data_IF_837183738218
#
_entry.id   IF_837183738218
#
_cell.length_a   1.000
_cell.length_b   1.000
_cell.length_c   1.000
_cell.angle_alpha   90.00
_cell.angle_beta   90.00
_cell.angle_gamma   90.00
#
_symmetry.space_group_name_H-M   'P 1'
#
loop_
_entity.id
_entity.type
_entity.pdbx_description
1 polymer ?
#
# COMPACT_ATOMS: atom_id res chain seq x y z
N UNK A 1 -6.13 -8.27 9.99
CA UNK A 1 -6.86 -8.25 8.58
C UNK A 1 -6.75 -6.62 8.78
N UNK A 2 -6.80 -5.87 7.82
CA UNK A 2 -6.39 -4.56 7.95
C UNK A 2 -8.19 -4.13 7.13
N UNK A 3 -9.05 -3.85 8.57
CA UNK A 3 -10.09 -3.80 7.56
C UNK A 3 -10.46 -2.23 6.56
N UNK A 4 -11.23 -2.71 5.73
CA UNK A 4 -11.44 -1.79 4.46
C UNK A 4 -12.07 -0.36 4.78
N UNK A 5 -12.67 -0.84 6.05
CA UNK A 5 -13.52 0.55 6.52
C UNK A 5 -12.63 1.62 6.79
N UNK A 6 -11.36 1.47 7.01
CA UNK A 6 -10.17 2.59 7.28
C UNK A 6 -9.88 3.31 5.90
N UNK A 7 -10.95 4.02 5.76
CA UNK A 7 -11.00 5.36 5.01
C UNK A 7 -10.09 6.15 6.27
N UNK A 8 -8.64 6.04 6.00
CA UNK A 8 -7.68 6.89 6.78
C UNK A 8 -7.56 8.44 6.02
N UNK A 9 -8.42 9.06 6.63
CA UNK A 9 -8.16 10.62 6.14
C UNK A 9 -7.02 11.34 7.04
N UNK A 10 -5.66 11.50 6.15
CA UNK A 10 -4.48 11.59 6.90
C UNK A 10 -5.30 12.93 6.87
N UNK A 11 -4.91 14.13 7.74
CA UNK A 11 -4.29 15.15 8.31
C UNK A 11 -2.73 15.75 8.06
N UNK A 12 -2.48 15.96 7.07
CA UNK A 12 -0.97 16.35 7.42
C UNK A 12 -0.85 18.35 7.76
N UNK A 13 -0.22 18.60 8.43
CA UNK A 13 0.24 20.14 9.02
C UNK A 13 -0.85 20.49 10.29
N UNK A 14 -0.51 20.13 11.38
CA UNK A 14 -0.51 20.82 12.57
C UNK A 14 0.42 22.14 12.87
N UNK A 15 0.18 23.09 12.29
CA UNK A 15 0.64 24.12 12.75
C UNK A 15 0.51 23.97 14.59
N UNK A 16 2.18 24.10 14.82
CA UNK A 16 2.90 24.18 16.19
C UNK A 16 3.37 26.10 16.06
N UNK A 17 2.38 26.69 17.28
CA UNK A 17 3.11 27.36 17.34
C UNK A 17 3.81 27.02 18.76
N UNK A 18 4.72 27.07 18.90
CA UNK A 18 5.70 26.64 20.66
C UNK A 18 5.11 27.28 21.48
N UNK A 19 4.73 26.46 22.44
CA UNK A 19 4.71 27.42 24.03
C UNK A 19 5.45 26.39 24.27
N UNK A 20 6.46 26.61 25.66
CA UNK A 20 7.31 26.01 26.48
C UNK A 20 6.77 24.78 27.27
N UNK A 21 5.79 23.96 26.38
CA UNK A 21 5.39 23.01 27.28
C UNK A 21 5.50 21.65 26.22
N UNK A 22 6.09 21.53 25.50
CA UNK A 22 6.35 19.97 24.25
C UNK A 22 4.27 19.03 24.14
N UNK A 23 3.81 19.67 23.73
CA UNK A 23 2.76 19.44 23.36
C UNK A 23 2.14 19.75 22.13
N UNK A 24 1.95 18.79 21.43
CA UNK A 24 1.61 19.07 20.14
C UNK A 24 0.07 20.16 20.22
N UNK A 25 0.31 21.02 19.54
CA UNK A 25 -0.87 22.11 19.44
C UNK A 25 -1.28 22.47 18.55
N UNK A 26 -2.96 22.17 17.81
CA UNK A 26 -3.55 23.16 16.81
C UNK A 26 -3.75 24.50 16.77
N UNK A 27 -3.44 24.97 15.26
CA UNK A 27 -3.81 26.28 15.20
C UNK A 27 -5.23 26.67 14.87
N UNK A 28 -5.48 27.99 15.01
CA UNK A 28 -6.72 27.99 15.25
C UNK A 28 -7.50 28.18 12.98
N UNK A 29 -5.89 28.49 12.55
CA UNK A 29 -6.44 28.66 11.01
C UNK A 29 -6.12 27.05 9.93
N UNK A 30 -6.04 25.85 10.48
CA UNK A 30 -6.02 24.63 10.09
C UNK A 30 -6.88 23.85 10.15
N UNK A 31 -7.56 23.66 11.19
CA UNK A 31 -9.44 22.41 10.99
C UNK A 31 -9.94 23.81 12.53
N UNK A 32 -10.74 24.20 12.50
CA UNK A 32 -11.81 24.52 13.60
C UNK A 32 -12.17 23.87 14.49
N UNK A 33 -12.10 22.40 14.32
CA UNK A 33 -12.46 21.71 15.25
C UNK A 33 -11.51 20.93 15.81
N UNK A 34 -11.29 21.01 17.48
CA UNK A 34 -10.37 20.32 18.35
C UNK A 34 -10.25 18.89 17.69
N UNK A 35 -9.07 18.34 17.46
CA UNK A 35 -9.11 16.53 16.87
C UNK A 35 -9.90 15.54 17.57
N UNK A 36 -9.49 15.58 18.75
CA UNK A 36 -11.13 14.90 19.76
C UNK A 36 -12.44 15.05 18.67
N UNK A 37 -13.08 15.95 18.72
CA UNK A 37 -14.12 16.55 17.82
C UNK A 37 -13.99 16.08 16.33
N UNK A 38 -12.98 15.79 16.03
CA UNK A 38 -12.87 15.63 14.75
C UNK A 38 -12.84 13.66 14.63
N UNK A 39 -12.24 13.24 15.51
CA UNK A 39 -12.17 11.56 15.89
C UNK A 39 -13.63 11.14 16.07
N UNK A 40 -14.35 11.91 16.85
CA UNK A 40 -15.91 11.34 17.08
C UNK A 40 -16.44 11.80 15.90
N UNK A 41 -16.61 13.14 15.32
CA UNK A 41 -16.73 12.87 14.14
C UNK A 41 -17.18 11.76 12.88
N UNK A 42 -16.14 11.42 12.82
CA UNK A 42 -15.04 10.45 11.62
C UNK A 42 -15.70 9.01 12.31
N UNK A 43 -15.67 9.09 14.05
CA UNK A 43 -16.18 7.68 14.40
C UNK A 43 -17.99 7.20 14.12
N UNK A 44 -18.46 8.71 14.37
CA UNK A 44 -19.55 8.36 14.37
C UNK A 44 -20.18 8.23 12.87
N UNK A 45 -19.27 8.23 11.71
CA UNK A 45 -20.22 7.64 10.68
C UNK A 45 -19.44 6.45 10.61
N UNK A 46 -18.84 5.81 10.95
CA UNK A 46 -18.06 3.89 11.28
C UNK A 46 -16.80 3.64 11.02
N UNK A 47 -15.92 5.18 10.40
CA UNK A 47 -14.61 5.45 9.82
C UNK A 47 -13.71 5.73 11.20
N UNK A 48 -12.43 5.09 10.45
CA UNK A 48 -11.48 5.72 11.32
C UNK A 48 -10.25 6.59 11.08
N UNK A 49 -10.16 7.36 12.02
CA UNK A 49 -9.06 8.75 11.94
C UNK A 49 -7.41 8.21 11.64
N UNK A 50 -6.77 8.61 11.07
CA UNK A 50 -5.57 8.66 11.14
C UNK A 50 -4.81 10.16 11.10
N UNK A 51 -3.40 10.12 11.30
CA UNK A 51 -2.89 11.31 11.27
C UNK A 51 -1.50 11.06 10.67
N UNK A 52 -0.63 12.55 10.92
CA UNK A 52 0.79 12.07 10.56
C UNK A 52 1.72 12.88 11.29
N UNK A 53 2.61 12.39 12.06
CA UNK A 53 3.48 13.05 12.76
C UNK A 53 5.14 12.36 11.85
N UNK A 54 6.24 12.84 12.42
CA UNK A 54 7.78 12.96 12.00
C UNK A 54 8.60 12.03 13.20
N UNK A 55 9.77 11.32 13.16
CA UNK A 55 10.72 10.85 14.28
C UNK A 55 11.96 12.10 14.70
N UNK A 56 11.80 12.84 13.58
CA UNK A 56 13.05 13.65 13.75
C UNK A 56 12.50 15.00 14.34
N UNK A 57 13.46 16.01 14.29
CA UNK A 57 12.68 17.53 14.59
C UNK A 57 11.55 18.21 14.16
N UNK A 58 11.80 17.52 12.82
CA UNK A 58 10.48 18.66 11.81
C UNK A 58 10.01 17.32 11.03
N UNK A 59 8.67 17.80 11.10
CA UNK A 59 8.20 17.26 9.59
C UNK A 59 8.93 17.61 8.37
N UNK A 60 8.81 16.82 7.61
CA UNK A 60 9.08 16.94 5.66
C UNK A 60 8.68 18.26 5.42
N UNK A 61 7.38 19.08 5.95
CA UNK A 61 7.31 20.23 5.68
C UNK A 61 7.49 21.32 6.28
N UNK A 62 8.66 21.43 7.59
CA UNK A 62 8.87 22.06 8.53
C UNK A 62 8.07 22.28 9.75
N UNK A 63 7.03 21.97 9.85
CA UNK A 63 6.64 21.83 11.21
C UNK A 63 7.59 20.92 12.61
N UNK A 64 6.97 21.37 13.86
CA UNK A 64 7.63 20.24 14.41
C UNK A 64 7.34 18.82 14.56
N UNK A 65 8.52 18.04 14.42
CA UNK A 65 8.52 16.49 14.90
C UNK A 65 8.46 16.20 16.57
N UNK A 66 8.61 14.98 16.21
CA UNK A 66 8.31 14.30 18.00
C UNK A 66 9.30 13.79 18.66
N UNK A 67 10.47 14.34 17.90
CA UNK A 67 12.05 13.29 18.92
C UNK A 67 12.00 13.95 20.25
N UNK A 68 12.27 13.48 21.03
CA UNK A 68 11.99 14.06 22.38
C UNK A 68 10.71 14.08 23.40
N UNK A 69 10.10 13.70 22.19
CA UNK A 69 8.68 13.99 22.98
C UNK A 69 7.43 13.02 22.60
N UNK A 70 8.15 11.55 22.51
CA UNK A 70 7.54 10.23 21.52
C UNK A 70 6.11 10.12 22.60
N UNK A 71 6.46 10.14 23.87
CA UNK A 71 5.72 9.88 25.23
C UNK A 71 4.33 10.99 25.24
N UNK A 72 5.12 12.24 25.17
CA UNK A 72 3.38 13.07 25.43
C UNK A 72 2.94 12.93 24.01
N UNK A 73 3.28 13.03 22.72
CA UNK A 73 2.81 13.00 21.75
C UNK A 73 1.86 11.91 21.41
N UNK A 74 2.64 10.45 21.61
CA UNK A 74 1.50 9.23 21.97
C UNK A 74 0.08 9.49 22.67
N UNK A 75 0.84 9.91 24.06
CA UNK A 75 -0.35 10.07 24.73
C UNK A 75 -1.54 11.08 24.41
N UNK A 76 -1.22 11.97 23.82
CA UNK A 76 -1.88 13.09 22.73
C UNK A 76 -2.64 12.62 21.84
N UNK A 77 -2.45 11.89 20.89
CA UNK A 77 -2.75 11.21 19.82
C UNK A 77 -3.84 9.97 20.09
N UNK A 78 -3.19 9.63 21.36
CA UNK A 78 -4.59 8.32 21.83
C UNK A 78 -5.68 9.31 22.51
N UNK A 79 -5.53 10.28 23.52
CA UNK A 79 -6.56 11.29 23.78
C UNK A 79 -7.18 12.08 22.67
N UNK A 80 -6.85 12.10 21.96
CA UNK A 80 -7.94 12.50 20.53
C UNK A 80 -8.56 11.56 19.85
N UNK A 81 -8.44 10.18 19.90
CA UNK A 81 -9.09 9.61 19.57
C UNK A 81 -8.34 8.96 18.23
N UNK A 82 -7.20 8.80 17.96
CA UNK A 82 -6.35 8.56 16.74
C UNK A 82 -5.87 7.20 16.34
N UNK A 83 -6.56 6.74 15.24
CA UNK A 83 -6.72 4.78 15.12
C UNK A 83 -5.37 5.07 14.04
N UNK A 84 -4.95 5.39 13.44
CA UNK A 84 -3.64 5.13 12.34
C UNK A 84 -2.58 6.53 12.48
N UNK A 85 -1.35 6.17 12.92
CA UNK A 85 -0.31 7.13 13.28
C UNK A 85 0.83 6.68 11.89
N UNK A 86 0.51 7.68 10.57
CA UNK A 86 1.89 7.81 9.79
C UNK A 86 2.99 8.56 10.11
N UNK A 87 3.93 8.14 10.76
CA UNK A 87 5.47 8.32 11.00
C UNK A 87 6.68 8.52 10.13
N UNK A 88 7.32 9.57 9.57
CA UNK A 88 7.87 10.03 8.33
C UNK A 88 9.44 9.67 9.18
N UNK A 89 10.51 10.47 8.79
CA UNK A 89 11.82 9.97 8.96
C UNK A 89 12.58 11.48 8.45
N UNK A 90 11.94 12.26 8.09
CA UNK A 90 12.52 13.57 7.75
C UNK A 90 13.42 14.70 8.99
N UNK A 91 14.70 15.08 9.40
CA UNK A 91 15.22 15.76 9.82
C UNK A 91 15.62 15.34 11.44
N UNK A 92 15.88 13.86 11.21
CA UNK A 92 16.89 13.38 12.05
C UNK A 92 17.99 13.42 12.20
N UNK A 93 18.34 14.11 13.27
CA UNK A 93 19.77 14.83 13.46
C UNK A 93 21.08 13.35 13.55
N UNK A 94 21.03 12.08 13.68
CA UNK A 94 21.68 11.26 13.47
C UNK A 94 20.92 10.10 12.88
N UNK A 95 21.06 9.79 11.78
CA UNK A 95 20.54 8.38 11.67
C UNK A 95 20.63 7.28 11.91
N UNK A 96 21.74 6.81 12.69
CA UNK A 96 21.90 5.67 13.27
C UNK A 96 20.66 6.11 14.78
N UNK A 97 20.39 6.61 15.01
CA UNK A 97 19.25 6.73 16.04
C UNK A 97 17.95 6.53 15.85
N UNK A 98 17.93 6.65 14.07
CA UNK A 98 16.45 6.41 13.76
C UNK A 98 15.61 5.39 13.88
N UNK A 99 16.22 3.97 13.86
CA UNK A 99 15.60 2.87 14.42
C UNK A 99 15.28 2.89 15.65
N UNK A 100 15.93 3.34 16.29
CA UNK A 100 15.57 4.05 18.21
C UNK A 100 14.22 4.84 18.03
N UNK A 101 14.12 6.00 17.43
CA UNK A 101 13.19 6.68 17.64
C UNK A 101 11.80 5.97 16.84
N UNK A 102 11.65 5.25 16.08
CA UNK A 102 10.46 4.32 16.14
C UNK A 102 10.08 3.57 16.62
N UNK A 103 11.12 2.33 17.63
CA UNK A 103 10.81 1.63 18.55
C UNK A 103 10.29 1.88 19.56
N UNK A 104 11.03 3.88 20.23
CA UNK A 104 10.27 4.24 20.88
C UNK A 104 8.94 5.12 20.71
N UNK A 105 8.81 5.46 19.85
CA UNK A 105 7.33 5.79 19.57
C UNK A 105 6.39 4.54 19.77
N UNK A 106 6.69 3.50 19.04
CA UNK A 106 5.95 2.50 19.41
C UNK A 106 5.57 1.75 20.28
N UNK A 107 6.89 1.60 21.19
CA UNK A 107 6.83 1.56 22.69
C UNK A 107 5.57 2.83 23.45
N UNK A 108 5.58 4.24 23.06
CA UNK A 108 4.90 5.31 23.91
C UNK A 108 3.42 4.65 23.22
N UNK A 109 2.91 4.47 21.95
CA UNK A 109 1.59 4.12 21.68
C UNK A 109 1.18 2.99 22.46
N UNK A 110 1.62 1.75 22.47
CA UNK A 110 1.44 0.80 22.92
C UNK A 110 1.18 1.14 24.47
N UNK A 111 1.89 2.18 25.48
CA UNK A 111 1.89 2.26 26.70
C UNK A 111 0.40 3.13 26.74
N UNK A 112 -0.24 3.48 25.91
CA UNK A 112 -1.40 4.54 25.73
C UNK A 112 -1.95 3.70 26.25
N UNK A 113 -2.51 2.40 25.80
CA UNK A 113 -3.59 1.19 25.70
C UNK A 113 -4.37 1.17 24.80
N UNK A 114 -4.26 2.34 24.27
CA UNK A 114 -5.18 2.58 22.78
C UNK A 114 -4.60 1.84 21.74
N UNK A 115 -5.42 0.96 20.72
CA UNK A 115 -5.20 0.18 19.62
C UNK A 115 -5.01 1.57 18.46
N UNK A 116 -3.47 1.61 18.12
CA UNK A 116 -3.30 2.90 16.98
C UNK A 116 -2.11 2.08 15.93
N UNK A 117 -2.72 2.05 14.62
CA UNK A 117 -2.13 1.12 13.81
C UNK A 117 -1.07 2.26 13.24
N UNK A 118 0.53 1.39 13.24
CA UNK A 118 1.95 2.59 13.31
C UNK A 118 2.21 2.13 12.08
N UNK A 119 1.88 3.00 10.99
CA UNK A 119 2.43 2.99 9.52
C UNK A 119 3.82 4.02 9.73
N UNK A 120 5.10 3.36 9.35
CA UNK A 120 6.86 3.72 9.66
C UNK A 120 7.31 4.09 8.29
N UNK A 121 7.85 5.01 8.04
CA UNK A 121 8.90 5.12 6.72
C UNK A 121 10.44 4.69 7.28
N UNK A 122 10.53 4.00 8.18
CA UNK A 122 11.61 3.52 8.65
C UNK A 122 12.93 3.00 7.44
N UNK A 123 12.17 2.11 6.84
CA UNK A 123 12.98 1.28 5.45
C UNK A 123 13.49 2.23 4.34
N UNK A 124 12.87 3.48 4.35
CA UNK A 124 12.71 4.18 3.12
C UNK A 124 13.95 4.99 3.71
N UNK A 125 14.09 4.81 4.86
CA UNK A 125 15.25 6.42 5.15
C UNK A 125 16.75 5.24 5.15
N UNK A 126 16.45 4.14 6.21
CA UNK A 126 17.51 3.39 6.54
C UNK A 126 18.03 2.51 4.85
N UNK A 127 17.75 2.51 3.98
CA UNK A 127 18.00 2.11 2.53
C UNK A 127 18.91 3.27 1.87
N UNK A 128 18.92 4.11 2.49
CA UNK A 128 19.75 5.22 1.97
C UNK A 128 21.11 4.79 2.50
N UNK A 129 21.19 4.21 3.66
CA UNK A 129 22.62 3.63 3.99
C UNK A 129 23.06 2.54 4.28
N UNK A 130 22.58 1.56 4.52
CA UNK A 130 22.28 0.43 4.58
C UNK A 130 21.12 -0.51 4.44
N UNK A 131 21.05 -2.18 4.30
CA UNK A 131 20.34 -2.80 3.93
C UNK A 131 18.97 -2.86 5.57
N UNK A 132 17.93 -2.20 5.89
CA UNK A 132 16.92 -2.68 6.45
C UNK A 132 16.93 -3.84 7.42
N UNK A 133 16.84 -3.87 8.93
CA UNK A 133 16.79 -4.52 9.30
C UNK A 133 15.04 -4.96 10.20
N UNK A 134 14.48 -5.72 8.96
CA UNK A 134 13.06 -6.15 8.51
C UNK A 134 12.59 -7.03 9.78
N UNK A 135 13.48 -7.37 10.66
CA UNK A 135 12.78 -8.37 11.61
C UNK A 135 12.50 -7.05 12.47
N UNK A 136 12.86 -6.53 12.78
CA UNK A 136 13.31 -5.18 13.95
C UNK A 136 12.16 -3.96 13.68
N UNK A 137 11.65 -3.69 11.88
CA UNK A 137 10.60 -3.14 11.88
C UNK A 137 9.35 -3.84 11.68
N UNK A 138 9.47 -5.55 11.36
CA UNK A 138 8.47 -6.01 11.72
C UNK A 138 7.55 -5.82 12.48
N UNK A 139 8.34 -6.36 14.56
CA UNK A 139 7.97 -6.39 15.51
C UNK A 139 7.71 -5.13 15.45
N UNK A 140 8.32 -3.43 15.10
CA UNK A 140 7.59 -2.38 15.80
C UNK A 140 6.62 -2.03 14.81
N UNK A 141 6.70 -2.33 13.30
CA UNK A 141 5.60 -1.27 12.58
C UNK A 141 4.30 -2.23 11.89
N UNK A 142 3.16 -1.90 11.78
CA UNK A 142 2.21 -2.49 11.13
C UNK A 142 1.94 -2.54 9.62
N UNK A 143 2.68 -1.67 8.93
CA UNK A 143 3.15 -1.03 7.64
C UNK A 143 4.56 -0.52 7.38
N UNK A 144 4.82 -0.27 6.31
CA UNK A 144 5.85 0.39 6.13
C UNK A 144 6.49 0.40 5.12
N UNK A 145 6.91 1.87 4.43
CA UNK A 145 7.49 2.42 3.22
C UNK A 145 8.79 2.25 3.14
N UNK A 146 9.16 1.58 2.06
CA UNK A 146 10.52 1.60 1.60
C UNK A 146 11.09 1.86 0.56
N UNK A 147 10.05 2.56 -0.38
CA UNK A 147 10.56 3.26 -1.64
C UNK A 147 9.70 4.62 -1.96
N UNK A 148 10.80 5.28 -2.70
CA UNK A 148 10.63 7.20 -2.74
C UNK A 148 8.60 7.39 -2.79
N UNK A 149 8.33 8.92 -2.48
CA UNK A 149 7.30 9.11 -2.41
C UNK A 149 6.43 8.69 -4.31
N UNK A 150 5.03 8.67 -4.07
CA UNK A 150 4.64 8.65 -5.58
C UNK A 150 4.02 9.91 -5.71
N UNK A 151 4.34 10.00 -6.95
CA UNK A 151 4.10 11.32 -7.50
C UNK A 151 2.56 10.73 -8.78
N UNK A 152 2.13 12.05 -9.37
CA UNK A 152 0.80 11.66 -9.90
C UNK A 152 1.32 11.71 -11.68
N UNK A 153 2.13 10.74 -12.06
CA UNK A 153 2.79 10.16 -13.11
C UNK A 153 3.11 9.06 -13.50
N UNK A 154 2.35 8.39 -14.39
CA UNK A 154 3.35 6.62 -14.87
C UNK A 154 4.61 6.57 -14.30
N UNK A 155 5.74 7.11 -14.48
CA UNK A 155 6.95 7.03 -14.34
C UNK A 155 7.63 6.56 -12.99
N UNK A 156 6.52 7.46 -12.29
CA UNK A 156 6.58 6.66 -10.70
C UNK A 156 6.32 5.95 -10.54
N UNK A 157 4.91 5.17 -10.78
CA UNK A 157 4.12 4.53 -10.76
C UNK A 157 5.88 2.98 -10.95
N UNK A 158 5.87 3.02 -12.25
CA UNK A 158 6.77 2.04 -12.82
C UNK A 158 8.02 2.24 -11.84
N UNK A 159 8.77 3.10 -11.33
CA UNK A 159 9.92 3.20 -10.35
C UNK A 159 9.94 2.28 -9.02
N UNK A 160 8.55 2.68 -8.64
CA UNK A 160 8.03 1.59 -7.43
C UNK A 160 8.55 0.33 -7.31
N UNK A 161 7.12 0.06 -8.73
CA UNK A 161 7.36 -1.86 -9.23
C UNK A 161 8.45 -2.17 -9.69
N UNK A 162 9.54 -1.30 -10.49
CA UNK A 162 10.76 -1.86 -10.84
C UNK A 162 11.81 -2.15 -9.50
N UNK A 163 11.50 -1.15 -8.47
CA UNK A 163 12.10 -1.21 -6.98
C UNK A 163 12.15 -2.67 -6.79
N UNK A 164 10.43 -2.97 -6.01
CA UNK A 164 9.76 -3.83 -5.48
C UNK A 164 10.43 -5.22 -6.22
N UNK A 165 10.10 -4.80 -7.45
CA UNK A 165 10.77 -6.15 -8.38
C UNK A 165 12.02 -6.59 -7.92
N UNK A 166 12.59 -5.58 -8.46
CA UNK A 166 14.08 -5.65 -7.74
C UNK A 166 14.44 -6.48 -6.28
N UNK A 167 13.74 -5.71 -5.61
CA UNK A 167 14.22 -6.16 -3.73
C UNK A 167 12.94 -7.09 -3.63
N UNK A 168 12.17 -8.18 -4.33
CA UNK A 168 11.05 -8.91 -3.80
C UNK A 168 11.97 -9.91 -2.68
N UNK A 169 13.34 -10.50 -3.50
CA UNK A 169 13.70 -11.66 -2.35
C UNK A 169 14.09 -11.31 -1.20
N UNK A 170 13.98 -10.03 -0.80
CA UNK A 170 14.36 -9.19 0.70
C UNK A 170 12.59 -8.74 1.28
N UNK A 171 12.35 -8.19 0.42
CA UNK A 171 10.94 -7.72 1.29
C UNK A 171 9.69 -8.47 0.97
N UNK A 172 9.64 -9.53 -0.05
CA UNK A 172 8.49 -9.99 0.18
C UNK A 172 8.58 -11.25 1.35
N UNK A 173 9.46 -11.79 1.58
CA UNK A 173 9.45 -12.64 2.75
C UNK A 173 9.05 -12.16 4.08
N UNK A 174 9.13 -10.87 3.97
CA UNK A 174 8.69 -10.22 5.72
C UNK A 174 7.40 -9.47 5.46
N UNK A 175 6.39 -9.68 4.53
CA UNK A 175 5.05 -9.30 4.30
C UNK A 175 4.62 -9.87 5.03
N UNK A 176 3.23 -10.15 5.78
CA UNK A 176 2.11 -10.83 6.22
C UNK A 176 1.25 -10.19 7.49
N UNK A 177 0.29 -10.68 7.90
CA UNK A 177 -0.09 -10.98 8.68
C UNK A 177 0.24 -9.94 9.77
N UNK A 178 -0.28 -8.61 10.16
CA UNK A 178 0.20 -7.85 11.50
C UNK A 178 1.41 -6.80 10.75
N UNK A 179 2.06 -7.19 9.47
CA UNK A 179 3.34 -6.24 8.75
C UNK A 179 3.07 -6.16 7.61
N UNK A 180 2.84 -5.05 6.88
CA UNK A 180 2.77 -5.14 5.14
C UNK A 180 3.76 -4.10 4.58
N UNK A 181 4.45 -4.75 3.80
CA UNK A 181 4.93 -3.49 3.01
C UNK A 181 3.82 -2.47 1.84
N UNK A 182 4.66 -1.03 1.82
CA UNK A 182 3.86 -0.42 1.53
C UNK A 182 4.55 0.57 0.41
N UNK A 183 3.81 0.24 -1.08
CA UNK A 183 4.20 0.87 -2.07
C UNK A 183 3.76 2.33 -2.25
N UNK A 184 3.08 2.96 -1.00
CA UNK A 184 2.91 3.92 -1.25
C UNK A 184 1.00 4.03 -1.87
N UNK A 185 0.83 5.22 -1.72
CA UNK A 185 -0.44 5.38 -2.03
C UNK A 185 -1.08 5.50 -3.43
N UNK A 186 -2.67 4.76 -3.60
CA UNK A 186 -3.07 5.28 -4.74
C UNK A 186 -3.67 6.38 -5.16
N UNK A 187 -2.87 6.70 -6.65
CA UNK A 187 -2.66 8.14 -7.69
C UNK A 187 -4.42 7.47 -8.63
N UNK A 188 -5.20 7.06 -8.00
CA UNK A 188 -6.42 6.70 -9.00
C UNK A 188 -7.60 7.73 -8.79
N UNK A 189 -7.63 8.06 -9.86
CA UNK A 189 -8.30 9.57 -9.71
C UNK A 189 -8.30 10.79 -9.80
N UNK A 190 -6.70 10.89 -10.01
CA UNK A 190 -6.53 11.89 -10.26
C UNK A 190 -5.95 12.47 -11.89
N UNK A 191 -4.85 13.15 -12.60
CA UNK A 191 -4.53 13.42 -14.06
C UNK A 191 -3.71 12.80 -14.61
N UNK A 192 -2.76 12.21 -13.77
CA UNK A 192 -1.54 11.86 -14.14
C UNK A 192 -1.27 10.18 -14.93
N UNK A 193 -2.17 9.54 -14.84
CA UNK A 193 -2.70 8.39 -14.98
C UNK A 193 -3.60 7.99 -16.20
N UNK A 194 -3.23 7.47 -16.99
CA UNK A 194 -4.51 6.79 -18.22
C UNK A 194 -5.37 5.99 -17.39
N UNK A 195 -6.29 5.10 -18.07
CA UNK A 195 -7.22 4.23 -17.43
C UNK A 195 -6.42 3.06 -17.24
N UNK A 196 -5.78 2.68 -18.27
CA UNK A 196 -4.98 1.15 -18.62
C UNK A 196 -3.86 1.69 -17.23
N UNK A 197 -3.35 2.61 -17.26
CA UNK A 197 -2.17 2.88 -15.83
C UNK A 197 -2.72 2.93 -14.11
N UNK A 198 -4.10 3.56 -14.17
CA UNK A 198 -5.01 2.94 -13.28
C UNK A 198 -5.20 1.77 -12.79
N UNK A 199 -5.69 0.91 -13.61
CA UNK A 199 -6.07 -0.47 -13.54
C UNK A 199 -4.59 -1.23 -13.33
N UNK A 200 -3.66 -0.96 -13.82
CA UNK A 200 -2.29 -1.29 -13.61
C UNK A 200 -1.76 -1.46 -11.83
N UNK A 201 -2.08 0.26 -11.52
CA UNK A 201 -2.01 0.57 -10.09
C UNK A 201 -2.59 -0.14 -9.32
N UNK A 202 -4.24 -0.62 -9.60
CA UNK A 202 -4.94 -1.42 -8.92
C UNK A 202 -4.58 -2.53 -8.42
N UNK A 203 -4.50 -2.94 -9.98
CA UNK A 203 -3.90 -4.60 -9.75
C UNK A 203 -3.04 -5.11 -9.27
N UNK A 204 -1.46 -4.54 -9.31
CA UNK A 204 -0.40 -4.69 -8.29
C UNK A 204 -0.16 -4.53 -7.32
N UNK A 205 -1.16 -3.50 -6.84
CA UNK A 205 -1.11 -2.78 -4.83
C UNK A 205 -1.91 -4.36 -4.76
N UNK A 206 -2.83 -4.85 -5.60
CA UNK A 206 -3.54 -5.63 -5.13
C UNK A 206 -2.66 -7.11 -4.50
N UNK A 207 -2.03 -7.09 -6.16
CA UNK A 207 -0.80 -8.27 -5.81
C UNK A 207 -0.17 -8.34 -4.78
N UNK A 208 0.31 -7.16 -4.56
CA UNK A 208 1.74 -6.87 -3.45
C UNK A 208 0.79 -7.13 -1.91
N UNK A 209 -0.57 -7.45 -2.12
CA UNK A 209 -1.02 -7.09 -0.51
C UNK A 209 -0.83 -5.96 0.38
N UNK A 210 -0.76 -4.38 -0.50
CA UNK A 210 -0.54 -3.39 -0.42
C UNK A 210 -1.71 -2.62 0.67
N UNK A 211 -0.84 -1.74 1.36
CA UNK A 211 -2.35 -0.68 2.22
C UNK A 211 -3.06 0.05 0.95
N UNK A 212 -4.44 -0.06 0.72
CA UNK A 212 -4.99 0.52 0.09
C UNK A 212 -5.43 2.23 -0.02
N UNK A 213 -4.46 2.88 0.21
CA UNK A 213 -4.50 4.14 0.85
C UNK A 213 -4.80 5.22 -0.53
N UNK A 214 -5.68 6.00 -0.41
CA UNK A 214 -6.63 6.94 -1.91
C UNK A 214 -5.28 8.70 -1.44
N UNK A 215 -4.94 8.93 -2.73
CA UNK A 215 -4.35 10.12 -2.42
C UNK A 215 -4.82 10.90 -3.57
N UNK A 216 -6.18 10.84 -3.95
CA UNK A 216 -7.59 11.75 -4.47
C UNK A 216 -8.34 12.67 -3.75
N UNK A 217 -8.97 13.63 -4.88
CA UNK A 217 -9.97 14.42 -4.24
C UNK A 217 -11.52 13.76 -4.34
N UNK A 218 -12.01 12.62 -3.32
CA UNK A 218 -13.16 12.20 -3.43
C UNK A 218 -14.66 13.31 -3.25
N UNK A 219 -14.54 14.07 -4.13
CA UNK A 219 -15.33 15.57 -4.06
C UNK A 219 -15.43 15.36 -5.74
N UNK A 220 -14.68 15.22 -5.96
CA UNK A 220 -14.41 15.21 -7.73
C UNK A 220 -13.94 14.02 -7.95
N UNK A 221 -14.43 13.08 -7.93
CA UNK A 221 -13.16 11.60 -8.44
C UNK A 221 -14.54 10.93 -9.36
N UNK A 222 -14.09 11.10 -10.89
CA UNK A 222 -14.69 10.54 -11.81
C UNK A 222 -15.17 9.18 -11.83
N UNK A 223 -16.45 8.89 -12.17
CA UNK A 223 -17.44 7.54 -12.52
C UNK A 223 -16.35 6.17 -12.42
N UNK A 224 -15.67 6.63 -13.60
CA UNK A 224 -14.59 5.13 -13.74
C UNK A 224 -13.74 4.76 -12.35
N UNK A 225 -12.81 5.75 -12.12
CA UNK A 225 -11.86 5.98 -11.15
C UNK A 225 -13.12 5.05 -9.65
N UNK A 226 -14.01 5.59 -9.24
CA UNK A 226 -14.46 5.44 -8.34
C UNK A 226 -14.91 3.57 -8.17
N UNK A 227 -15.49 3.77 -9.81
CA UNK A 227 -15.83 1.64 -10.16
C UNK A 227 -14.59 1.11 -9.96
N UNK A 228 -13.04 1.50 -10.46
CA UNK A 228 -11.83 0.83 -10.44
C UNK A 228 -11.37 0.65 -8.73
N UNK A 229 -11.27 1.69 -7.46
CA UNK A 229 -11.51 1.81 -6.88
C UNK A 229 -12.50 0.84 -5.54
N UNK A 230 -13.61 0.72 -6.00
CA UNK A 230 -14.45 -0.28 -5.53
C UNK A 230 -14.82 -1.24 -5.93
N UNK A 231 -14.01 -1.64 -7.09
CA UNK A 231 -13.97 -3.10 -7.57
C UNK A 231 -13.93 -4.12 -6.54
N UNK A 232 -14.47 -4.81 -6.20
CA UNK A 232 -14.99 -5.79 -5.05
C UNK A 232 -13.99 -7.08 -5.27
N UNK A 233 -13.58 -7.67 -6.14
CA UNK A 233 -12.70 -8.58 -6.64
C UNK A 233 -11.41 -8.27 -6.55
N UNK A 234 -10.72 -7.59 -7.25
CA UNK A 234 -9.94 -6.76 -6.67
C UNK A 234 -9.50 -6.54 -5.49
N UNK A 235 -10.70 -5.86 -4.93
CA UNK A 235 -10.42 -5.54 -3.54
C UNK A 235 -10.22 -7.35 -2.59
N UNK A 236 -11.11 -8.13 -2.95
CA UNK A 236 -11.31 -9.51 -2.61
C UNK A 236 -9.51 -9.74 -2.45
N UNK A 237 -8.91 -9.81 -3.56
CA UNK A 237 -7.53 -10.10 -3.99
C UNK A 237 -6.77 -9.53 -3.35
N UNK A 238 -6.74 -8.06 -3.24
CA UNK A 238 -5.71 -7.90 -1.60
C UNK A 238 -6.13 -7.89 -0.23
N UNK A 239 -7.37 -8.34 -0.04
CA UNK A 239 -7.64 -8.39 1.57
C UNK A 239 -7.99 -10.11 1.99
N UNK A 240 -7.27 -10.88 0.63
CA UNK A 240 -7.33 -12.48 0.92
C UNK A 240 -6.58 -12.80 2.53
N UNK A 241 -7.69 -13.57 2.95
CA UNK A 241 -7.17 -13.98 4.43
C UNK A 241 -5.82 -15.32 4.54
N UNK A 242 -5.37 -15.46 3.09
CA UNK A 242 -3.75 -16.22 3.55
C UNK A 242 -2.85 -15.25 3.73
N UNK A 243 -2.66 -13.95 3.45
CA UNK A 243 -1.99 -12.66 3.90
C UNK A 243 -0.24 -12.51 3.06
N UNK A 244 -0.54 -13.88 1.97
CA UNK A 244 0.43 -13.63 1.55
C UNK A 244 0.87 -12.61 0.13
N UNK A 245 1.73 -11.56 -0.07
CA UNK A 245 2.23 -11.12 -0.62
C UNK A 245 2.52 -11.76 -1.99
N UNK A 246 2.34 -11.00 -3.35
CA UNK A 246 2.51 -11.58 -4.53
C UNK A 246 4.02 -10.90 -4.93
N UNK A 247 4.41 -12.03 -5.98
CA UNK A 247 5.86 -11.17 -6.82
C UNK A 247 5.97 -11.42 -8.13
N UNK A 248 6.54 -10.69 -8.79
CA UNK A 248 7.19 -10.61 -10.17
C UNK A 248 7.69 -12.48 -10.45
N UNK A 249 7.27 -12.90 -11.52
CA UNK A 249 7.79 -14.33 -11.19
C UNK A 249 8.64 -14.86 -13.33
N UNK A 250 8.15 -13.18 -13.66
CA UNK A 250 8.81 -13.69 -15.18
C UNK A 250 8.59 -12.11 -15.82
N UNK A 251 9.95 -11.66 -16.23
CA UNK A 251 10.25 -10.76 -17.43
C UNK A 251 10.57 -10.76 -18.56
N UNK A 252 9.67 -11.11 -19.71
CA UNK A 252 10.30 -11.24 -20.95
C UNK A 252 9.44 -10.20 -21.80
N UNK A 253 11.03 -9.63 -22.91
CA UNK A 253 10.08 -8.27 -23.57
C UNK A 253 9.92 -7.12 -22.87
N UNK A 254 8.63 -6.90 -23.28
CA UNK A 254 8.03 -6.08 -22.48
C UNK A 254 7.15 -6.74 -21.61
N UNK A 255 6.78 -7.61 -21.78
CA UNK A 255 5.48 -8.47 -20.18
C UNK A 255 6.64 -8.73 -19.08
N UNK A 256 5.37 -8.79 -18.04
CA UNK A 256 5.94 -8.82 -16.47
C UNK A 256 4.46 -9.86 -16.47
N UNK A 257 5.29 -11.20 -15.75
CA UNK A 257 3.80 -11.54 -14.75
C UNK A 257 4.18 -11.48 -13.82
N UNK A 258 3.36 -11.46 -12.98
CA UNK A 258 3.00 -11.03 -11.55
C UNK A 258 1.78 -12.66 -10.48
N UNK A 259 2.28 -12.70 -9.62
CA UNK A 259 1.51 -13.99 -9.40
C UNK A 259 1.57 -13.53 -7.43
N UNK A 260 -0.14 -13.91 -6.98
CA UNK A 260 -0.09 -13.93 -5.87
C UNK A 260 -1.18 -15.11 -5.53
N UNK A 261 -0.51 -15.99 -4.66
CA UNK A 261 -1.21 -17.12 -4.35
C UNK A 261 -2.24 -16.65 -2.98
N UNK A 262 -3.42 -17.01 -3.21
CA UNK A 262 -4.72 -16.74 -2.14
C UNK A 262 -5.04 -18.23 -1.50
N UNK A 263 -5.49 -17.65 -0.70
CA UNK A 263 -6.48 -18.92 -0.01
C UNK A 263 -7.23 -19.89 -0.68
N UNK A 264 -7.43 -20.77 -0.36
CA UNK A 264 -8.58 -22.32 -1.08
C UNK A 264 -7.24 -23.37 -2.19
N UNK A 265 -6.17 -22.59 -1.98
CA UNK A 265 -5.22 -22.65 -3.14
C UNK A 265 -5.70 -22.21 -5.00
N UNK A 266 -6.01 -20.81 -4.62
CA UNK A 266 -6.15 -20.16 -6.14
C UNK A 266 -5.54 -19.42 -6.20
N UNK A 267 -5.57 -18.88 -7.10
CA UNK A 267 -4.12 -17.91 -7.68
C UNK A 267 -4.73 -16.11 -8.07
N UNK A 268 -3.87 -15.62 -7.79
CA UNK A 268 -3.95 -13.97 -8.66
C UNK A 268 -2.89 -14.21 -9.40
N UNK A 269 -3.41 -13.79 -11.07
CA UNK A 269 -1.90 -13.30 -11.80
C UNK A 269 -2.55 -11.89 -12.70
N UNK A 270 -1.17 -11.19 -12.80
CA UNK A 270 -1.41 -9.78 -13.34
C UNK A 270 -0.58 -10.12 -14.70
N UNK A 271 -0.81 -9.50 -15.87
CA UNK A 271 -0.10 -9.70 -17.21
C UNK A 271 -0.20 -8.21 -17.32
N UNK A 272 1.33 -7.80 -17.25
CA UNK A 272 1.84 -6.14 -17.41
C UNK A 272 2.31 -6.20 -18.69
N UNK A 273 1.76 -5.56 -19.62
CA UNK A 273 2.52 -4.69 -20.87
C UNK A 273 3.29 -3.64 -20.60
N UNK A 274 4.23 -3.42 -20.49
CA UNK A 274 5.52 -2.25 -20.09
C UNK A 274 5.56 -1.49 -21.02
N UNK A 275 5.22 -1.66 -22.12
CA UNK A 275 5.38 -0.80 -23.58
C UNK A 275 4.52 0.36 -23.67
N UNK A 276 5.19 1.86 -23.72
CA UNK A 276 4.27 2.98 -23.53
C UNK A 276 3.62 3.58 -25.08
N UNK A 277 3.80 2.55 -25.65
CA UNK A 277 3.10 3.02 -27.60
C UNK A 277 3.26 1.85 -27.99
N UNK A 278 2.32 2.57 -28.96
CA UNK A 278 1.59 0.77 -29.80
C UNK A 278 0.12 0.45 -29.92
N UNK A 279 -0.31 -0.60 -30.11
CA UNK A 279 -1.37 -1.49 -29.78
C UNK A 279 -1.70 -2.24 -28.75
N UNK A 280 -2.56 -3.09 -28.67
CA UNK A 280 -3.18 -4.16 -27.72
C UNK A 280 -2.32 -5.39 -27.88
N UNK A 281 -0.94 -5.67 -27.51
CA UNK A 281 -0.51 -7.07 -27.91
C UNK A 281 -1.06 -8.20 -26.94
N UNK A 282 -0.71 -9.71 -27.59
CA UNK A 282 -1.26 -11.06 -27.44
C UNK A 282 0.15 -11.24 -26.35
N UNK A 283 -0.85 -11.82 -25.31
CA UNK A 283 0.83 -12.89 -24.16
C UNK A 283 0.19 -13.95 -23.82
N UNK A 284 0.79 -15.24 -24.16
CA UNK A 284 0.32 -16.67 -23.81
C UNK A 284 1.01 -17.41 -22.43
N UNK A 285 0.01 -17.97 -21.89
CA UNK A 285 0.39 -18.52 -21.05
C UNK A 285 0.14 -19.74 -20.92
N UNK A 286 1.59 -20.47 -21.02
CA UNK A 286 1.28 -21.97 -20.90
C UNK A 286 1.01 -22.47 -19.67
N UNK A 287 0.24 -23.04 -19.34
CA UNK A 287 -0.18 -23.74 -17.85
C UNK A 287 0.67 -24.90 -17.43
N UNK A 288 1.17 -25.43 -18.52
CA UNK A 288 2.25 -26.92 -18.07
C UNK A 288 3.43 -26.45 -17.71
N UNK A 289 3.93 -25.16 -18.03
CA UNK A 289 5.52 -24.53 -17.61
C UNK A 289 5.60 -23.47 -16.65
N UNK A 290 4.25 -23.65 -16.07
CA UNK A 290 4.21 -22.23 -14.56
C UNK A 290 3.82 -23.50 -13.88
N UNK A 291 5.19 -23.23 -12.67
CA UNK A 291 4.70 -23.77 -11.21
C UNK A 291 3.78 -23.73 -10.81
N UNK A 292 3.53 -22.54 -10.67
CA UNK A 292 1.78 -21.88 -9.67
C UNK A 292 0.87 -22.43 -9.95
N UNK A 293 0.57 -23.04 -11.33
CA UNK A 293 0.02 -23.40 -11.99
C UNK A 293 -0.48 -25.08 -12.29
N UNK A 294 0.31 -26.00 -11.11
CA UNK A 294 -0.27 -27.10 -10.58
C UNK A 294 -1.61 -26.81 -10.12
N UNK A 295 -2.30 -26.15 -9.91
CA UNK A 295 -3.48 -26.39 -9.41
C UNK A 295 -4.66 -26.69 -10.11
N UNK A 296 -4.35 -26.36 -11.74
CA UNK A 296 -5.39 -26.89 -12.50
C UNK A 296 -5.34 -28.21 -12.77
N UNK A 297 -4.48 -29.26 -11.96
CA UNK A 297 -4.38 -30.66 -12.51
C UNK A 297 -5.76 -30.74 -11.18
N UNK A 298 -6.90 -31.94 -11.68
CA UNK A 298 -7.14 -32.08 -13.41
C UNK A 298 -7.40 -30.34 -14.07
N UNK A 299 -7.86 -29.72 -13.37
CA UNK A 299 -8.77 -28.34 -13.78
C UNK A 299 -9.02 -27.27 -13.14
N UNK A 300 -8.78 -26.27 -13.64
CA UNK A 300 -9.21 -25.06 -13.03
C UNK A 300 -10.30 -24.15 -13.82
N UNK A 301 -10.50 -22.88 -13.22
CA UNK A 301 -11.10 -21.88 -13.92
C UNK A 301 -10.85 -20.77 -13.90
N UNK A 302 -10.73 -20.43 -14.89
CA UNK A 302 -10.15 -19.26 -14.89
C UNK A 302 -11.03 -17.75 -15.18
N UNK A 303 -10.88 -16.54 -14.83
CA UNK A 303 -11.59 -15.40 -14.60
C UNK A 303 -10.94 -14.57 -14.92
N UNK A 304 -10.67 -13.67 -15.84
CA UNK A 304 -10.11 -11.96 -16.16
C UNK A 304 -11.10 -11.13 -15.11
N UNK A 305 -10.89 -10.42 -14.52
CA UNK A 305 -10.91 -9.00 -13.65
C UNK A 305 -10.82 -8.26 -14.32
N UNK A 306 -9.51 -7.66 -15.29
CA UNK A 306 -9.23 -6.40 -15.73
C UNK A 306 -8.97 -6.84 -17.15
N UNK A 307 -9.06 -6.05 -18.12
CA UNK A 307 -9.53 -4.82 -17.95
C UNK A 307 -11.41 -4.78 -18.19
N UNK A 308 -11.54 -5.69 -18.23
CA UNK A 308 -13.32 -6.29 -18.05
C UNK A 308 -13.39 -7.05 -17.84
N UNK A 309 -14.44 -7.61 -17.05
CA UNK A 309 -14.61 -9.14 -16.73
C UNK A 309 -15.19 -9.76 -17.76
N UNK A 310 -14.70 -11.07 -17.83
CA UNK A 310 -14.85 -12.17 -18.89
C UNK A 310 -14.78 -13.82 -18.02
N UNK A 311 -15.56 -14.58 -17.91
CA UNK A 311 -14.83 -16.01 -17.88
C UNK A 311 -14.16 -16.77 -19.12
N UNK A 312 -13.24 -17.05 -18.65
CA UNK A 312 -12.43 -17.40 -19.57
C UNK A 312 -12.32 -18.95 -19.81
N UNK A 313 -13.19 -19.48 -19.02
CA UNK A 313 -14.01 -21.05 -18.59
C UNK A 313 -12.78 -21.80 -18.25
N UNK A 314 -12.57 -23.21 -18.48
CA UNK A 314 -12.01 -24.08 -17.87
C UNK A 314 -10.90 -25.14 -18.12
N UNK A 315 -9.54 -24.79 -18.00
CA UNK A 315 -8.24 -25.27 -18.11
C UNK A 315 -7.50 -26.26 -17.69
N UNK A 316 -6.68 -26.61 -17.90
CA UNK A 316 -5.88 -27.73 -17.60
C UNK A 316 -4.45 -27.62 -18.01
N UNK A 317 -3.60 -28.75 -17.52
CA UNK A 317 -1.74 -28.44 -17.61
C UNK A 317 -1.78 -28.28 -19.10
N UNK A 318 -2.65 -28.62 -20.30
CA UNK A 318 -2.17 -28.57 -21.76
C UNK A 318 -3.39 -27.14 -22.35
N UNK A 319 -3.76 -26.94 -21.25
CA UNK A 319 -4.31 -25.39 -21.98
C UNK A 319 -2.90 -24.06 -22.20
N UNK A 320 -3.55 -23.46 -23.10
CA UNK A 320 -2.90 -21.66 -23.27
C UNK A 320 -3.79 -20.63 -23.15
N UNK A 321 -3.34 -20.29 -21.90
CA UNK A 321 -4.76 -18.76 -21.42
C UNK A 321 -3.84 -17.78 -22.13
N UNK A 322 -4.30 -17.07 -23.28
CA UNK A 322 -3.88 -16.04 -24.22
C UNK A 322 -5.03 -14.89 -23.51
N UNK A 323 -4.35 -14.03 -23.37
CA UNK A 323 -4.52 -12.63 -22.94
C UNK A 323 -3.44 -11.78 -23.83
N UNK A 324 -4.71 -10.55 -23.84
CA UNK A 324 -4.66 -9.01 -24.91
C UNK A 324 -4.34 -7.62 -23.99
N UNK A 325 -3.26 -7.50 -23.73
CA UNK A 325 -3.03 -6.66 -22.90
C UNK A 325 -2.66 -4.91 -24.09
N UNK A 326 -3.11 -4.18 -23.13
CA UNK A 326 -2.59 -2.70 -24.19
C UNK A 326 -1.65 -2.08 -23.68
N UNK A 327 -0.88 -0.95 -24.23
CA UNK A 327 0.38 -0.38 -23.41
C UNK A 327 0.24 0.23 -22.50
N UNK A 328 1.14 0.00 -21.29
CA UNK A 328 0.87 0.58 -19.80
C UNK A 328 -0.10 -0.30 -18.88
N UNK A 329 -0.68 -1.25 -19.70
CA UNK A 329 -2.15 -1.98 -18.85
C UNK A 329 -2.00 -3.38 -18.68
N UNK A 330 -2.90 -3.97 -17.71
CA UNK A 330 -2.59 -5.23 -17.56
C UNK A 330 -4.13 -5.54 -16.92
N UNK A 331 -3.66 -6.94 -17.35
CA UNK A 331 -4.66 -7.96 -17.56
C UNK A 331 -4.62 -8.94 -16.02
N UNK A 332 -5.76 -8.73 -15.23
CA UNK A 332 -5.61 -8.98 -13.81
C UNK A 332 -6.76 -10.44 -13.61
N UNK A 333 -5.90 -11.65 -14.16
CA UNK A 333 -6.72 -12.87 -13.91
C UNK A 333 -6.87 -13.39 -12.30
N UNK A 334 -7.99 -14.83 -12.21
CA UNK A 334 -7.94 -15.26 -11.31
C UNK A 334 -7.91 -16.92 -11.21
N UNK A 335 -7.53 -17.62 -10.81
CA UNK A 335 -7.33 -18.88 -11.11
C UNK A 335 -7.53 -19.56 -9.99
N UNK A 336 -8.83 -20.70 -10.13
CA UNK A 336 -9.67 -21.69 -9.23
C UNK A 336 -9.25 -22.83 -9.56
N UNK A 337 -8.78 -23.70 -8.62
CA UNK A 337 -9.07 -25.30 -8.57
C UNK A 337 -10.66 -25.93 -8.52
N UNK A 338 -10.71 -27.06 -9.29
CA UNK A 338 -12.15 -27.75 -9.69
C UNK A 338 -11.60 -28.93 -9.56
#
# INVERSE_FOLDING_TARGET
>A
MLDMSLCALMIAGLRNKGTHRGACRQTPKGFPVASKKLADYVHSKGLKLGIYADVGTKTCAGYPGSLGYYDIDAKTFADWGVDLLKFDGCFMPDWHQLGEGYINMSSALNQTGRSIVYSCEWPLYEWQHQQPDYEAIRKTCNHWRNYGDVYDQWTSVKSILDWTAEKQKIVVPVAGPGGWNDPDMLIIGNFGLSRDQQQTQMALWAIMAAPLLMSNDLRDICPKAKELLQNKQIIAINQDPLGKQGYRILKADSFELWERPLSGNRLAVAVVNRQEIGGPRRFTISVAIMPSWKLCNPKCNVTQILPTYKEMGVQNLLSEVVVQVNPTGTTLLTVNPL
#
